data_IF_162664854405
#
_entry.id   IF_162664854405
#
_cell.length_a   1.000
_cell.length_b   1.000
_cell.length_c   1.000
_cell.angle_alpha   90.00
_cell.angle_beta   90.00
_cell.angle_gamma   90.00
#
_symmetry.space_group_name_H-M   'P 1'
#
loop_
_entity.id
_entity.type
_entity.pdbx_description
1 polymer ?
#
# COMPACT_ATOMS: atom_id res chain seq x y z
N UNK A 1 30.07 9.42 -33.38
CA UNK A 1 28.56 10.77 -33.00
C UNK A 1 27.34 9.38 -33.03
N UNK A 2 27.02 9.14 -31.88
CA UNK A 2 27.10 9.29 -30.79
C UNK A 2 26.00 9.70 -30.07
N UNK A 3 25.32 8.68 -29.81
CA UNK A 3 23.91 9.15 -28.93
C UNK A 3 24.04 9.38 -27.31
N UNK A 4 23.94 10.97 -27.17
CA UNK A 4 24.04 10.60 -25.60
C UNK A 4 22.18 10.80 -24.67
N UNK A 5 22.19 9.40 -23.81
CA UNK A 5 21.00 9.63 -23.03
C UNK A 5 21.89 10.08 -21.54
N UNK A 6 21.79 11.05 -21.55
CA UNK A 6 21.68 11.78 -20.06
C UNK A 6 20.66 10.91 -19.15
N UNK A 7 21.68 10.04 -18.31
CA UNK A 7 21.02 9.44 -17.25
C UNK A 7 21.38 10.32 -15.88
N UNK A 8 20.27 11.20 -15.51
CA UNK A 8 20.53 11.76 -14.36
C UNK A 8 21.02 10.64 -13.15
N UNK A 9 22.18 10.15 -12.24
CA UNK A 9 22.17 9.76 -11.39
C UNK A 9 21.69 10.48 -9.78
N UNK A 10 20.95 9.54 -9.38
CA UNK A 10 20.23 10.37 -7.82
C UNK A 10 20.64 9.36 -7.12
N UNK A 11 22.12 10.22 -6.44
CA UNK A 11 23.18 9.49 -5.32
C UNK A 11 21.82 9.76 -3.64
N UNK A 12 20.89 8.53 -3.52
CA UNK A 12 20.47 8.59 -1.95
C UNK A 12 21.31 7.90 -1.03
N UNK A 13 21.86 8.87 -0.17
CA UNK A 13 23.16 8.63 0.77
C UNK A 13 22.31 7.92 1.80
N UNK A 14 22.84 6.48 1.75
CA UNK A 14 22.18 5.76 3.38
C UNK A 14 23.13 6.18 4.41
N UNK A 15 23.29 6.73 5.64
CA UNK A 15 23.79 6.46 6.74
C UNK A 15 23.58 5.65 7.21
N UNK A 16 24.68 4.14 7.17
CA UNK A 16 24.26 3.01 8.16
C UNK A 16 24.81 3.32 9.08
N UNK A 17 24.06 3.35 10.06
CA UNK A 17 24.63 3.34 11.50
C UNK A 17 24.78 2.36 12.26
N UNK A 18 25.99 1.29 12.11
CA UNK A 18 26.09 0.26 12.27
C UNK A 18 25.73 -0.24 14.08
N UNK A 19 25.32 -1.10 14.40
CA UNK A 19 25.40 -1.69 16.39
C UNK A 19 26.21 -2.75 15.86
N UNK A 20 27.12 -3.29 17.23
CA UNK A 20 28.32 -3.56 17.21
C UNK A 20 27.58 -5.31 17.46
N UNK A 21 26.37 -5.54 17.30
CA UNK A 21 25.42 -6.59 17.57
C UNK A 21 25.46 -7.52 16.35
N UNK A 22 25.73 -7.42 15.07
CA UNK A 22 25.62 -8.50 13.71
C UNK A 22 24.32 -9.02 13.40
N UNK A 23 22.90 -8.23 13.67
CA UNK A 23 22.02 -8.82 13.11
C UNK A 23 21.14 -8.00 12.12
N UNK A 24 21.64 -8.62 10.90
CA UNK A 24 21.47 -8.04 9.61
C UNK A 24 19.82 -8.01 9.40
N UNK A 25 18.56 -7.07 9.75
CA UNK A 25 17.10 -7.04 8.98
C UNK A 25 17.60 -6.86 7.98
N UNK A 26 16.98 -7.27 6.94
CA UNK A 26 16.57 -7.66 5.46
C UNK A 26 15.70 -6.64 5.33
N UNK A 27 16.32 -5.37 5.16
CA UNK A 27 15.83 -4.26 4.99
C UNK A 27 15.69 -4.25 3.38
N UNK A 28 14.64 -5.15 2.78
CA UNK A 28 14.60 -4.97 1.15
C UNK A 28 15.06 -3.40 0.17
N UNK A 29 16.36 -3.14 -0.95
CA UNK A 29 16.66 -2.23 -1.03
C UNK A 29 15.42 -2.37 -2.49
N UNK A 30 14.41 -1.30 -2.55
CA UNK A 30 13.58 -1.50 -3.40
C UNK A 30 14.51 -0.43 -4.03
N UNK A 31 14.34 -0.66 -5.97
CA UNK A 31 15.36 0.02 -6.46
C UNK A 31 14.45 1.41 -6.65
N UNK A 32 15.16 2.25 -6.97
CA UNK A 32 14.45 4.16 -7.42
C UNK A 32 13.22 4.02 -8.35
N UNK A 33 13.41 3.26 -9.25
CA UNK A 33 11.92 3.05 -10.33
C UNK A 33 11.09 2.20 -9.58
N UNK A 34 11.06 1.21 -8.55
CA UNK A 34 9.49 0.94 -7.46
C UNK A 34 9.58 1.56 -6.42
N UNK A 35 10.08 3.15 -6.35
CA UNK A 35 9.50 3.88 -5.61
C UNK A 35 8.21 4.53 -5.29
N UNK A 36 7.59 4.36 -6.34
CA UNK A 36 6.25 4.61 -6.49
C UNK A 36 5.05 3.39 -6.69
N UNK A 37 5.46 2.34 -5.47
CA UNK A 37 4.50 1.22 -5.47
C UNK A 37 3.84 1.30 -3.69
N UNK A 38 3.99 2.07 -3.07
CA UNK A 38 3.74 2.89 -1.48
C UNK A 38 2.23 3.09 -2.10
N UNK A 39 1.54 2.76 -1.61
CA UNK A 39 0.22 3.15 -1.79
C UNK A 39 -0.12 3.85 -0.68
N UNK A 40 -0.55 5.25 -0.44
CA UNK A 40 -0.73 5.45 0.70
C UNK A 40 -2.36 5.95 0.47
N UNK A 41 -2.89 6.02 1.37
CA UNK A 41 -4.34 6.33 2.07
C UNK A 41 -4.29 7.91 1.93
N UNK A 42 -5.24 8.69 1.39
CA UNK A 42 -5.80 10.10 1.90
C UNK A 42 -5.39 10.42 2.94
N UNK A 43 -4.21 11.20 3.77
CA UNK A 43 -4.33 10.85 5.18
C UNK A 43 -6.04 11.78 6.09
N UNK A 44 -6.86 12.26 5.07
CA UNK A 44 -8.35 12.86 5.45
C UNK A 44 -8.93 11.93 5.56
N UNK A 45 -8.91 10.76 4.87
CA UNK A 45 -9.94 9.69 4.77
C UNK A 45 -10.23 9.41 6.34
N UNK A 46 -11.32 8.72 6.17
CA UNK A 46 -11.58 8.40 8.18
C UNK A 46 -12.46 7.38 7.69
N UNK A 47 -11.86 6.19 8.17
CA UNK A 47 -12.68 4.80 8.37
C UNK A 47 -12.78 4.76 9.87
N UNK A 48 -14.35 4.16 9.78
CA UNK A 48 -14.98 3.97 10.83
C UNK A 48 -15.44 2.11 11.09
N UNK A 49 -14.84 1.27 11.57
CA UNK A 49 -15.32 -0.09 11.62
C UNK A 49 -16.45 0.08 12.48
N UNK A 50 -17.93 -1.08 11.96
CA UNK A 50 -18.72 -1.48 12.22
C UNK A 50 -18.93 -2.80 13.18
N UNK A 51 -19.90 -2.79 13.58
CA UNK A 51 -19.71 -3.94 15.17
C UNK A 51 -19.83 -5.24 14.41
N UNK A 52 -20.01 -5.61 12.64
CA UNK A 52 -20.31 -6.78 12.25
C UNK A 52 -18.85 -7.19 11.44
N UNK A 53 -17.85 -6.06 11.67
CA UNK A 53 -16.37 -6.14 11.26
C UNK A 53 -16.35 -5.83 9.67
N UNK A 54 -17.76 -4.60 8.97
CA UNK A 54 -17.54 -4.08 8.02
C UNK A 54 -16.94 -2.63 8.40
N UNK A 55 -17.14 -2.16 7.41
CA UNK A 55 -16.43 -0.50 7.58
C UNK A 55 -16.79 0.42 6.54
N UNK A 56 -17.24 1.80 7.11
CA UNK A 56 -17.70 2.67 6.73
C UNK A 56 -16.27 3.71 6.51
N UNK A 57 -15.83 4.05 4.97
CA UNK A 57 -14.72 5.06 4.23
C UNK A 57 -15.14 6.56 4.35
N UNK A 58 -15.31 7.63 4.70
CA UNK A 58 -15.67 9.20 4.72
C UNK A 58 -14.76 9.36 3.71
N UNK A 59 -14.56 10.16 2.41
CA UNK A 59 -13.27 11.15 1.81
C UNK A 59 -14.06 12.69 1.63
N UNK A 60 -13.26 13.29 2.67
CA UNK A 60 -13.74 14.32 2.53
C UNK A 60 -13.27 15.45 1.61
N UNK A 61 -12.59 15.28 0.47
CA UNK A 61 -12.20 15.71 -0.83
C UNK A 61 -13.16 15.96 -1.53
N UNK A 62 -14.44 14.80 -1.85
CA UNK A 62 -14.92 14.78 -3.04
C UNK A 62 -16.77 14.33 -1.77
N UNK A 63 -16.62 14.44 -0.25
CA UNK A 63 -17.65 13.90 0.36
C UNK A 63 -18.21 12.78 -0.50
N UNK A 64 -17.63 11.48 -0.43
CA UNK A 64 -18.21 10.12 -0.72
C UNK A 64 -18.39 9.44 0.19
N UNK A 65 -18.64 8.53 0.09
CA UNK A 65 -18.69 7.51 1.32
C UNK A 65 -18.48 6.18 0.40
N UNK A 66 -17.40 5.12 0.92
CA UNK A 66 -17.26 3.81 0.51
C UNK A 66 -17.65 3.38 1.70
N UNK A 67 -18.40 1.91 1.23
CA UNK A 67 -18.56 0.52 2.09
C UNK A 67 -17.55 -0.12 2.07
N UNK A 68 -16.67 -1.35 3.14
CA UNK A 68 -15.87 -2.27 3.17
C UNK A 68 -16.37 -3.42 3.62
N UNK A 69 -16.47 -4.24 2.82
CA UNK A 69 -16.52 -5.43 3.62
C UNK A 69 -15.23 -6.26 4.42
N UNK A 70 -15.36 -7.15 5.99
CA UNK A 70 -14.06 -7.42 6.37
C UNK A 70 -12.78 -7.29 5.79
N UNK A 71 -12.54 -8.02 4.65
CA UNK A 71 -11.76 -8.23 4.20
C UNK A 71 -11.03 -6.91 3.46
N UNK A 72 -12.07 -5.23 2.72
CA UNK A 72 -11.60 -4.09 2.52
C UNK A 72 -11.27 -3.86 3.71
N UNK A 73 -11.75 -3.73 5.36
CA UNK A 73 -11.15 -3.34 6.14
C UNK A 73 -10.11 -3.46 6.38
N UNK A 74 -9.50 -4.90 6.43
CA UNK A 74 -8.17 -5.24 6.62
C UNK A 74 -7.30 -4.93 5.31
N UNK A 75 -7.43 -4.63 4.12
CA UNK A 75 -6.77 -4.09 3.04
C UNK A 75 -6.90 -2.74 3.64
N UNK A 76 -7.57 -1.76 4.13
CA UNK A 76 -7.69 -0.46 3.89
C UNK A 76 -6.62 0.00 5.27
N UNK A 77 -6.83 -1.05 6.49
CA UNK A 77 -5.75 -0.72 7.45
C UNK A 77 -4.25 -1.13 7.03
N UNK A 78 -3.97 -2.27 6.28
CA UNK A 78 -2.78 -2.37 5.49
C UNK A 78 -2.59 -1.38 4.85
N UNK A 79 -2.56 -0.79 3.72
CA UNK A 79 -2.73 0.77 3.25
C UNK A 79 -2.48 1.74 3.71
N UNK A 80 -3.42 2.06 5.20
CA UNK A 80 -3.44 3.02 5.82
C UNK A 80 -1.35 3.22 6.64
N UNK A 81 -0.86 1.77 7.10
CA UNK A 81 0.62 1.76 7.20
C UNK A 81 1.65 1.96 6.42
N UNK A 82 0.87 1.88 4.61
CA UNK A 82 1.87 2.27 3.49
C UNK A 82 2.76 0.40 3.42
N UNK A 83 1.76 -0.33 3.55
CA UNK A 83 1.85 -1.85 3.16
C UNK A 83 1.86 -2.10 1.22
N UNK A 84 3.06 -2.61 0.80
CA UNK A 84 2.60 -3.12 -0.46
C UNK A 84 1.61 -3.73 -0.76
N UNK A 85 1.28 -4.06 -1.85
CA UNK A 85 0.17 -4.55 -2.79
C UNK A 85 0.48 -6.30 -2.21
N UNK A 86 1.65 -6.74 -2.38
CA UNK A 86 2.20 -8.32 -1.90
C UNK A 86 2.18 -8.44 -0.43
N UNK A 87 2.13 -7.71 0.21
CA UNK A 87 1.90 -7.59 1.92
C UNK A 87 0.39 -7.46 1.74
N UNK A 88 0.05 -6.92 1.19
CA UNK A 88 -1.85 -6.82 1.64
C UNK A 88 -2.26 -8.05 1.04
N UNK A 89 -1.81 -9.30 0.15
CA UNK A 89 -2.00 -10.06 -0.46
C UNK A 89 -1.73 -11.07 0.99
N UNK A 90 -0.48 -11.42 1.27
CA UNK A 90 -0.12 -11.91 2.06
C UNK A 90 -1.27 -11.86 3.86
N UNK A 91 -0.98 -10.77 3.94
CA UNK A 91 -2.52 -10.44 5.00
C UNK A 91 -3.60 -10.80 4.75
N UNK A 92 -4.25 -11.16 3.28
CA UNK A 92 -5.51 -11.94 3.24
C UNK A 92 -5.20 -13.25 3.81
N UNK A 93 -4.19 -14.18 2.45
CA UNK A 93 -4.29 -15.82 3.07
C UNK A 93 -4.12 -15.87 4.19
N UNK A 94 -3.53 -14.96 5.06
CA UNK A 94 -2.84 -15.56 6.73
C UNK A 94 -4.22 -15.15 7.52
N UNK A 95 -5.77 -14.12 7.35
CA UNK A 95 -6.33 -14.40 8.11
C UNK A 95 -7.54 -14.78 8.01
N UNK A 96 -7.63 -14.79 6.19
CA UNK A 96 -8.67 -15.50 6.03
C UNK A 96 -8.63 -17.30 5.49
N UNK A 97 -8.73 -18.24 5.72
CA UNK A 97 -8.70 -19.72 6.01
C UNK A 97 -9.55 -20.36 4.45
N UNK A 98 -8.90 -20.53 3.68
CA UNK A 98 -9.59 -21.48 2.26
C UNK A 98 -9.56 -20.03 1.05
N UNK A 99 -8.75 -19.02 1.35
CA UNK A 99 -8.57 -17.87 0.40
C UNK A 99 -7.53 -18.52 -0.76
N UNK A 100 -7.01 -18.57 -1.74
CA UNK A 100 -6.32 -19.36 -3.01
C UNK A 100 -5.19 -17.55 -2.66
N UNK A 101 -4.05 -18.09 -3.54
CA UNK A 101 -2.99 -17.04 -3.85
C UNK A 101 -3.80 -15.83 -4.84
N UNK A 102 -4.30 -16.44 -5.67
CA UNK A 102 -4.92 -15.84 -7.28
C UNK A 102 -6.47 -15.44 -6.73
N UNK A 103 -6.93 -15.58 -5.47
CA UNK A 103 -8.43 -14.95 -4.95
C UNK A 103 -7.87 -13.65 -4.32
N UNK A 104 -6.61 -14.13 -3.54
CA UNK A 104 -6.37 -12.78 -2.64
C UNK A 104 -5.26 -11.68 -3.25
N UNK A 105 -4.85 -12.21 -4.96
CA UNK A 105 -4.53 -10.98 -5.65
C UNK A 105 -5.84 -10.78 -6.77
N UNK A 106 -6.04 -11.40 -6.72
CA UNK A 106 -7.60 -10.72 -7.72
C UNK A 106 -8.50 -9.45 -6.80
N UNK A 107 -8.18 -10.20 -5.33
CA UNK A 107 -9.28 -9.05 -4.62
C UNK A 107 -8.33 -7.83 -3.83
N UNK A 108 -7.38 -8.03 -4.02
CA UNK A 108 -6.29 -6.67 -3.75
C UNK A 108 -6.66 -5.97 -5.03
N UNK A 109 -6.21 -5.97 -6.09
CA UNK A 109 -6.08 -5.19 -6.81
C UNK A 109 -7.53 -4.70 -7.09
N UNK A 110 -8.54 -5.65 -6.90
CA UNK A 110 -10.15 -5.18 -7.38
C UNK A 110 -9.86 -4.00 -6.04
N UNK A 111 -9.56 -4.23 -5.18
CA UNK A 111 -9.92 -2.97 -3.85
C UNK A 111 -8.89 -1.34 -4.01
N UNK A 112 -7.80 -1.89 -4.51
CA UNK A 112 -6.91 -0.79 -5.02
C UNK A 112 -7.51 0.05 -6.54
N UNK A 113 -8.27 -0.72 -7.59
CA UNK A 113 -8.87 0.25 -8.14
C UNK A 113 -10.03 1.00 -7.97
N UNK A 114 -10.54 0.08 -6.43
CA UNK A 114 -11.68 0.93 -6.27
C UNK A 114 -11.54 2.33 -5.33
N UNK A 115 -10.15 2.02 -4.94
CA UNK A 115 -9.42 3.15 -4.21
C UNK A 115 -9.41 4.14 -4.94
N UNK A 116 -8.51 3.84 -5.86
CA UNK A 116 -8.00 5.11 -7.62
C UNK A 116 -9.83 5.76 -7.74
N UNK A 117 -10.99 4.87 -7.83
CA UNK A 117 -12.10 5.47 -8.46
C UNK A 117 -12.66 6.64 -7.69
N UNK A 118 -12.31 6.25 -6.11
CA UNK A 118 -13.12 7.12 -5.56
C UNK A 118 -12.16 8.18 -4.82
N UNK A 119 -11.14 8.00 -5.57
CA UNK A 119 -9.66 9.02 -5.15
C UNK A 119 -9.59 9.41 -3.80
N UNK A 120 -9.55 7.92 -2.65
CA UNK A 120 -9.33 7.53 -1.71
C UNK A 120 -7.23 7.52 -1.51
N UNK A 121 -6.43 7.46 -3.00
CA UNK A 121 -5.51 7.29 -2.81
C UNK A 121 -4.60 8.63 -2.92
N UNK A 122 -4.08 8.88 -1.79
CA UNK A 122 -2.92 9.98 -1.91
C UNK A 122 -2.62 10.62 -3.39
N UNK A 123 -2.55 11.58 -3.40
CA UNK A 123 -2.10 12.02 -5.37
C UNK A 123 -0.73 12.53 -4.91
N UNK A 124 0.37 12.11 -6.40
CA UNK A 124 1.30 12.69 -5.95
C UNK A 124 1.19 14.33 -6.38
N UNK A 125 1.98 14.77 -5.46
CA UNK A 125 2.09 16.00 -5.93
C UNK A 125 3.13 16.63 -6.94
#
# INVERSE_FOLDING_TARGET
>A
MQKMFAGLQYWCYLTIKMNQAGTVRHKWLIPAENLELFMKINPFAVMQEEFDHTGIVFNPDNNQVMMLNRSGVELFRAFEKGCTVEEAVQILLDKFEGVTVEQAQTDVEAFVAQLKAESLLEKEA
#
